data_IF_690774831880
#
_entry.id   IF_690774831880
#
_cell.length_a   1.000
_cell.length_b   1.000
_cell.length_c   1.000
_cell.angle_alpha   90.00
_cell.angle_beta   90.00
_cell.angle_gamma   90.00
#
_symmetry.space_group_name_H-M   'P 1'
#
loop_
_entity.id
_entity.type
_entity.pdbx_description
1 polymer ?
#
# COMPACT_ATOMS: atom_id res chain seq x y z
N UNK A 1 29.88 26.52 -36.46
CA UNK A 1 29.50 25.82 -35.01
C UNK A 1 29.15 26.41 -34.09
N UNK A 2 27.48 26.68 -34.50
CA UNK A 2 26.12 26.72 -33.82
C UNK A 2 24.96 26.31 -33.66
N UNK A 3 24.66 25.04 -34.63
CA UNK A 3 23.27 24.45 -34.85
C UNK A 3 23.74 23.09 -34.12
N UNK A 4 24.48 22.48 -33.52
CA UNK A 4 24.44 21.19 -32.52
C UNK A 4 24.09 20.93 -31.31
N UNK A 5 23.94 22.39 -30.55
CA UNK A 5 23.60 22.77 -29.26
C UNK A 5 22.12 22.58 -28.88
N UNK A 6 21.18 22.54 -30.14
CA UNK A 6 19.90 22.79 -30.19
C UNK A 6 19.17 21.33 -29.97
N UNK A 7 19.86 20.52 -30.17
CA UNK A 7 19.36 18.80 -30.09
C UNK A 7 19.77 18.44 -28.79
N UNK A 8 20.39 18.67 -27.99
CA UNK A 8 20.90 18.39 -26.85
C UNK A 8 19.72 18.36 -25.72
N UNK A 9 19.33 19.90 -25.39
CA UNK A 9 18.13 20.56 -24.41
C UNK A 9 17.15 19.84 -24.54
N UNK A 10 16.60 18.92 -25.45
CA UNK A 10 15.06 18.19 -25.37
C UNK A 10 15.10 16.84 -25.12
N UNK A 11 15.94 16.22 -24.16
CA UNK A 11 16.21 14.81 -23.94
C UNK A 11 16.28 15.01 -22.12
N UNK A 12 15.90 15.85 -21.66
CA UNK A 12 16.42 16.00 -19.84
C UNK A 12 14.96 16.54 -19.32
N UNK A 13 14.78 15.31 -19.27
CA UNK A 13 13.56 15.37 -17.19
C UNK A 13 11.86 15.19 -17.96
N UNK A 14 11.55 14.29 -18.63
CA UNK A 14 10.34 13.74 -17.61
C UNK A 14 9.95 12.63 -16.93
N UNK A 15 10.94 13.03 -15.80
CA UNK A 15 10.50 12.41 -14.28
C UNK A 15 9.58 12.83 -13.73
N UNK A 16 8.41 11.77 -14.51
CA UNK A 16 6.87 12.14 -14.31
C UNK A 16 6.97 11.68 -12.40
N UNK A 17 7.62 12.81 -11.65
CA UNK A 17 7.33 12.97 -9.98
C UNK A 17 5.96 12.82 -10.08
N UNK A 18 5.20 11.47 -9.56
CA UNK A 18 3.67 11.34 -9.11
C UNK A 18 3.68 12.30 -8.35
N UNK A 19 3.37 13.21 -8.44
CA UNK A 19 2.54 14.18 -6.91
C UNK A 19 1.99 13.51 -6.65
N UNK A 20 2.39 12.97 -5.03
CA UNK A 20 1.62 12.28 -4.12
C UNK A 20 0.70 13.55 -3.71
N UNK A 21 -0.80 13.25 -3.81
CA UNK A 21 -1.76 13.92 -3.63
C UNK A 21 -1.54 13.68 -2.34
N UNK A 22 -1.86 15.07 -1.42
CA UNK A 22 -2.07 15.39 -0.03
C UNK A 22 -3.32 15.17 0.14
N UNK A 23 -3.00 13.44 0.60
CA UNK A 23 -4.44 13.18 1.57
C UNK A 23 -4.81 13.65 2.41
N UNK A 24 -6.10 13.91 2.99
CA UNK A 24 -6.71 14.53 4.11
C UNK A 24 -5.88 13.62 5.44
N UNK A 25 -5.69 14.00 6.36
CA UNK A 25 -5.35 13.51 7.67
C UNK A 25 -6.31 13.38 8.18
N UNK A 26 -5.68 12.10 9.19
CA UNK A 26 -7.08 11.04 9.83
C UNK A 26 -7.35 11.85 11.44
N UNK A 27 -8.43 12.01 11.57
CA UNK A 27 -8.97 13.17 12.69
C UNK A 27 -9.29 12.40 14.26
N UNK A 28 -9.72 10.89 14.10
CA UNK A 28 -10.03 9.84 14.76
C UNK A 28 -9.42 8.98 14.44
N UNK A 29 -9.59 7.48 15.35
CA UNK A 29 -9.24 6.09 15.02
C UNK A 29 -10.42 5.40 14.15
N UNK A 30 -11.24 5.82 14.01
CA UNK A 30 -12.28 5.68 12.62
C UNK A 30 -11.84 5.41 11.34
N UNK A 31 -12.47 4.22 10.58
CA UNK A 31 -11.19 4.17 9.41
C UNK A 31 -12.23 5.50 8.64
N UNK A 32 -11.70 6.57 7.47
CA UNK A 32 -12.48 7.33 6.89
C UNK A 32 -11.86 6.67 5.27
N UNK A 33 -13.32 6.50 4.39
CA UNK A 33 -13.27 5.62 3.67
C UNK A 33 -12.52 6.57 2.08
N UNK A 34 -12.59 8.20 2.11
CA UNK A 34 -11.82 9.16 1.54
C UNK A 34 -10.24 8.88 1.30
N UNK A 35 -9.94 9.60 2.97
CA UNK A 35 -8.56 9.02 3.71
C UNK A 35 -8.03 7.78 2.76
N UNK A 36 -8.46 6.33 2.60
CA UNK A 36 -8.25 4.91 2.85
C UNK A 36 -7.85 5.01 1.35
N UNK A 37 -8.94 5.18 0.45
CA UNK A 37 -9.04 5.80 -0.96
C UNK A 37 -7.46 6.37 -1.39
N UNK A 38 -7.32 7.50 -0.63
CA UNK A 38 -6.31 8.36 -1.30
C UNK A 38 -5.01 7.68 -0.85
N UNK A 39 -4.80 7.28 0.30
CA UNK A 39 -3.77 6.72 0.55
C UNK A 39 -3.56 5.25 -0.40
N UNK A 40 -4.77 4.44 -0.66
CA UNK A 40 -4.18 3.66 -1.42
C UNK A 40 -3.89 3.75 -2.99
N UNK A 41 -4.48 5.01 -3.38
CA UNK A 41 -3.83 5.37 -4.74
C UNK A 41 -2.36 5.87 -4.49
N UNK A 42 -2.06 6.39 -3.95
CA UNK A 42 -0.32 6.83 -3.45
C UNK A 42 0.38 5.03 -3.40
N UNK A 43 0.59 4.51 -2.22
CA UNK A 43 0.74 3.49 -2.47
C UNK A 43 0.77 2.74 -3.32
N UNK A 44 0.03 2.26 -4.26
CA UNK A 44 -0.08 1.92 -5.73
C UNK A 44 0.56 2.76 -6.59
N UNK A 45 0.76 3.69 -6.41
CA UNK A 45 1.51 4.78 -7.69
C UNK A 45 2.83 4.61 -6.84
N UNK A 46 3.13 4.94 -5.89
CA UNK A 46 4.72 4.43 -4.96
C UNK A 46 5.26 2.99 -5.88
N UNK A 47 4.65 2.34 -6.22
CA UNK A 47 4.71 0.69 -6.51
C UNK A 47 5.26 1.04 -8.25
N UNK A 48 4.45 1.98 -8.95
CA UNK A 48 4.23 1.79 -10.28
C UNK A 48 3.21 0.74 -10.83
N UNK A 49 2.26 0.53 -9.81
CA UNK A 49 1.12 0.01 -10.30
C UNK A 49 -0.39 0.46 -10.86
N UNK A 50 -0.27 0.68 -12.04
CA UNK A 50 -1.26 1.48 -12.78
C UNK A 50 -2.94 1.21 -12.41
N UNK A 51 -3.76 1.82 -11.94
CA UNK A 51 -5.09 1.49 -11.76
C UNK A 51 -5.87 0.68 -12.86
N UNK A 52 -5.28 0.44 -13.63
CA UNK A 52 -5.94 -0.86 -15.02
C UNK A 52 -5.20 -1.89 -14.98
N UNK A 53 -4.45 -1.94 -14.16
CA UNK A 53 -3.85 -3.38 -13.83
C UNK A 53 -4.98 -4.57 -13.53
N UNK A 54 -5.37 -3.75 -12.22
CA UNK A 54 -6.04 -5.09 -11.78
C UNK A 54 -7.76 -4.99 -11.58
N UNK A 55 -8.29 -4.13 -12.80
CA UNK A 55 -9.44 -4.04 -12.39
C UNK A 55 -10.32 -3.31 -11.43
N UNK A 56 -9.58 -2.52 -10.44
CA UNK A 56 -10.19 -2.17 -9.26
C UNK A 56 -9.20 -0.29 -8.61
N UNK A 57 -10.26 0.21 -8.51
CA UNK A 57 -9.49 1.55 -8.06
C UNK A 57 -8.86 1.56 -6.71
N UNK A 58 -9.12 0.26 -6.39
CA UNK A 58 -7.96 0.42 -5.08
C UNK A 58 -8.04 -1.14 -4.61
N UNK A 59 -6.24 -1.03 -3.99
CA UNK A 59 -5.80 -2.51 -3.68
C UNK A 59 -6.87 -3.85 -2.88
N UNK A 60 -7.68 -2.74 -2.53
CA UNK A 60 -8.78 -4.15 -1.51
C UNK A 60 -10.24 -4.42 -2.51
N UNK A 61 -10.32 -4.12 -3.36
CA UNK A 61 -11.43 -4.57 -4.73
C UNK A 61 -11.23 -5.82 -5.43
N UNK A 62 -9.62 -6.08 -5.04
CA UNK A 62 -8.75 -7.54 -6.22
C UNK A 62 -7.49 -7.40 -5.28
N UNK A 63 -7.54 -7.95 -3.95
CA UNK A 63 -6.49 -8.01 -3.46
C UNK A 63 -5.50 -8.82 -3.63
N UNK A 64 -6.09 -10.30 -4.46
CA UNK A 64 -5.12 -11.31 -5.14
C UNK A 64 -4.49 -10.85 -6.41
N UNK A 65 -4.75 -9.83 -6.43
CA UNK A 65 -4.29 -9.16 -8.27
C UNK A 65 -3.57 -8.29 -7.63
N UNK A 66 -3.35 -7.50 -6.86
CA UNK A 66 -2.33 -6.40 -6.16
C UNK A 66 -1.31 -6.81 -5.68
N UNK A 67 -1.62 -8.18 -4.65
CA UNK A 67 -0.78 -9.26 -3.94
C UNK A 67 0.43 -9.47 -5.45
N UNK A 68 -0.03 -10.22 -6.00
CA UNK A 68 0.63 -10.66 -7.83
C UNK A 68 1.40 -9.32 -7.82
N UNK A 69 1.48 -8.28 -7.92
CA UNK A 69 2.00 -7.20 -8.32
C UNK A 69 2.99 -6.40 -7.53
N UNK A 70 2.86 -6.60 -6.47
CA UNK A 70 4.19 -6.38 -5.07
C UNK A 70 4.89 -7.16 -5.06
N UNK A 71 4.30 -8.69 -5.41
CA UNK A 71 5.13 -9.61 -5.61
C UNK A 71 6.31 -9.06 -7.04
N UNK A 72 5.53 -8.80 -8.08
CA UNK A 72 6.48 -8.23 -9.28
C UNK A 72 7.02 -7.41 -8.69
N UNK A 73 6.42 -6.18 -8.41
CA UNK A 73 7.49 -5.22 -7.66
C UNK A 73 8.71 -5.42 -7.03
N UNK A 74 8.64 -6.63 -5.71
CA UNK A 74 9.91 -7.37 -5.45
C UNK A 74 10.94 -7.10 -6.27
N UNK A 75 10.38 -8.53 -7.40
CA UNK A 75 11.08 -8.77 -8.65
C UNK A 75 12.11 -7.82 -9.44
N UNK A 76 11.07 -6.94 -9.86
CA UNK A 76 11.92 -6.10 -11.31
C UNK A 76 12.51 -4.88 -10.16
N UNK A 77 12.28 -4.59 -9.24
CA UNK A 77 13.47 -3.99 -8.24
C UNK A 77 14.90 -4.25 -7.96
N UNK A 78 15.00 -5.77 -8.44
CA UNK A 78 16.35 -6.40 -8.23
C UNK A 78 16.63 -6.04 -7.12
N UNK A 79 18.06 -5.84 -6.90
CA UNK A 79 18.76 -6.13 -5.23
C UNK A 79 17.72 -4.79 -4.11
N UNK A 80 16.82 -3.55 -4.89
CA UNK A 80 16.97 -2.83 -4.24
C UNK A 80 15.29 -3.13 -3.66
N UNK A 81 14.47 -4.22 -4.56
CA UNK A 81 13.22 -4.32 -4.64
C UNK A 81 12.12 -4.29 -3.52
N UNK A 82 12.55 -4.86 -2.23
CA UNK A 82 12.17 -5.05 -1.10
C UNK A 82 12.14 -3.64 -0.30
N UNK A 83 13.11 -2.79 -0.50
CA UNK A 83 13.35 -1.56 0.09
C UNK A 83 12.46 -0.60 -0.80
N UNK A 84 11.97 -0.63 -2.33
CA UNK A 84 11.00 0.12 -2.27
C UNK A 84 9.65 -0.24 -2.08
N UNK A 85 9.42 -1.30 -1.89
CA UNK A 85 7.93 -1.61 -1.19
C UNK A 85 7.62 -1.25 0.04
N UNK A 86 8.90 -1.61 0.93
CA UNK A 86 8.99 -1.14 2.32
C UNK A 86 8.74 0.25 2.42
N UNK A 87 9.51 1.41 1.35
CA UNK A 87 9.03 2.52 1.80
C UNK A 87 8.17 2.70 1.35
N UNK A 88 7.23 2.11 0.02
CA UNK A 88 6.06 2.94 0.36
C UNK A 88 5.02 2.43 0.90
N UNK A 89 5.39 0.78 1.62
CA UNK A 89 4.38 0.95 2.56
C UNK A 89 4.05 1.63 3.93
N UNK A 90 5.78 2.16 4.29
CA UNK A 90 5.61 2.98 5.48
C UNK A 90 4.95 4.29 5.24
N UNK A 91 5.19 4.83 3.92
CA UNK A 91 4.43 6.12 3.47
C UNK A 91 2.82 5.79 3.42
N UNK A 92 2.21 4.46 3.13
CA UNK A 92 1.08 4.42 2.67
C UNK A 92 0.76 4.06 4.98
N UNK A 93 1.15 3.51 5.70
CA UNK A 93 0.98 3.26 6.80
C UNK A 93 0.89 4.67 7.71
N UNK A 94 2.20 5.91 6.74
CA UNK A 94 2.24 7.12 7.93
C UNK A 94 0.89 8.02 7.60
N UNK A 95 0.27 7.66 5.82
CA UNK A 95 -0.50 8.18 5.53
C UNK A 95 -1.98 8.11 5.91
N UNK A 96 -2.12 7.05 6.45
CA UNK A 96 -3.83 6.96 7.34
C UNK A 96 -3.36 7.20 8.60
N UNK A 97 -2.07 7.11 9.11
CA UNK A 97 -1.81 7.53 10.99
C UNK A 97 -2.96 6.94 11.33
N UNK A 98 -3.55 7.45 12.66
CA UNK A 98 -4.21 6.56 13.63
C UNK A 98 -5.61 5.78 13.42
N UNK A 99 -5.91 6.28 11.77
CA UNK A 99 -6.98 5.34 11.16
C UNK A 99 -6.37 3.93 11.03
N UNK A 100 -5.12 3.82 10.84
CA UNK A 100 -4.52 2.41 10.12
C UNK A 100 -5.13 1.01 10.78
N UNK A 101 -5.31 0.78 11.74
CA UNK A 101 -5.77 -0.42 12.03
C UNK A 101 -7.41 -0.55 11.93
N UNK A 102 -8.32 0.37 11.73
CA UNK A 102 -9.36 0.19 11.86
C UNK A 102 -9.43 -0.08 9.85
N UNK A 103 -8.82 0.60 9.58
CA UNK A 103 -8.92 0.49 7.91
C UNK A 103 -8.23 -0.35 7.44
N UNK A 104 -7.00 -1.37 8.28
CA UNK A 104 -7.04 -3.11 7.93
C UNK A 104 -7.46 -3.96 8.50
N UNK A 105 -8.94 -3.53 9.05
CA UNK A 105 -9.62 -4.58 9.66
C UNK A 105 -10.81 -5.44 8.92
N UNK A 106 -11.21 -6.80 9.06
CA UNK A 106 -11.73 -7.54 8.25
C UNK A 106 -13.33 -6.88 8.87
N UNK A 107 -13.54 -6.67 9.98
CA UNK A 107 -14.46 -6.11 10.61
C UNK A 107 -15.43 -4.68 9.81
N UNK A 108 -14.12 -4.00 9.18
CA UNK A 108 -13.88 -2.49 8.40
C UNK A 108 -15.17 -2.98 6.99
N UNK A 109 -14.09 -3.56 6.39
CA UNK A 109 -14.30 -3.68 4.52
C UNK A 109 -16.10 -4.99 5.20
N UNK A 110 -16.34 -5.83 5.96
CA UNK A 110 -17.50 -6.46 6.07
C UNK A 110 -18.60 -5.45 6.64
N UNK A 111 -18.32 -4.77 7.61
CA UNK A 111 -19.88 -3.78 7.59
C UNK A 111 -20.48 -2.79 6.05
N UNK A 112 -18.88 -2.35 5.45
CA UNK A 112 -19.36 -1.62 4.47
C UNK A 112 -19.21 -2.40 2.88
N UNK A 113 -20.13 -3.60 2.88
CA UNK A 113 -20.66 -4.74 1.91
C UNK A 113 -19.59 -5.59 1.51
N UNK A 114 -18.10 -5.40 1.41
CA UNK A 114 -16.63 -6.00 0.93
C UNK A 114 -17.40 -8.23 0.70
N UNK A 115 -16.90 -8.22 -0.01
CA UNK A 115 -16.86 -9.84 -0.14
C UNK A 115 -16.06 -10.44 0.98
N UNK A 116 -16.37 -10.64 1.91
CA UNK A 116 -15.92 -11.28 2.87
C UNK A 116 -14.12 -12.02 2.67
N UNK A 117 -14.45 -12.74 1.53
CA UNK A 117 -12.97 -13.21 0.92
C UNK A 117 -11.74 -12.48 0.86
N UNK A 118 -12.17 -11.00 -0.19
CA UNK A 118 -11.54 -10.55 -0.77
C UNK A 118 -11.06 -9.51 0.80
N UNK A 119 -11.59 -9.16 1.51
CA UNK A 119 -11.46 -8.61 2.62
C UNK A 119 -10.21 -9.23 3.55
N UNK A 120 -10.64 -10.41 3.87
CA UNK A 120 -9.84 -11.42 4.37
C UNK A 120 -8.53 -11.36 3.71
N UNK A 121 -8.25 -11.53 2.45
CA UNK A 121 -6.74 -11.79 1.50
C UNK A 121 -6.35 -10.07 1.16
N UNK A 122 -6.78 -9.03 1.42
CA UNK A 122 -6.53 -7.73 1.72
C UNK A 122 -5.87 -7.81 3.14
N UNK A 123 -6.54 -8.10 3.94
CA UNK A 123 -5.86 -7.76 5.77
C UNK A 123 -4.40 -8.45 5.88
N UNK A 124 -5.01 -9.96 4.53
CA UNK A 124 -3.56 -10.57 4.89
C UNK A 124 -2.25 -10.18 4.37
N UNK A 125 -2.65 -9.67 3.11
CA UNK A 125 -1.30 -9.10 2.42
C UNK A 125 -1.03 -7.91 3.13
N UNK A 126 -1.94 -6.90 3.87
CA UNK A 126 -1.33 -5.81 4.73
C UNK A 126 -0.42 -6.74 5.72
N UNK A 127 -0.53 -8.14 6.47
CA UNK A 127 -0.25 -8.39 7.86
C UNK A 127 0.91 -8.90 7.08
N UNK A 128 1.10 -9.31 5.26
CA UNK A 128 2.65 -9.97 5.38
C UNK A 128 3.21 -8.43 4.64
N UNK A 129 3.16 -7.47 4.50
CA UNK A 129 3.91 -6.58 3.88
C UNK A 129 4.22 -5.77 5.76
N UNK A 130 3.57 -5.68 6.64
CA UNK A 130 3.67 -5.50 7.83
C UNK A 130 4.52 -6.57 8.37
N UNK A 131 5.24 -7.60 8.31
CA UNK A 131 5.87 -8.51 8.90
C UNK A 131 7.05 -8.45 7.88
N UNK A 132 6.90 -8.61 6.26
CA UNK A 132 8.21 -8.49 5.55
C UNK A 132 9.01 -6.82 5.61
N UNK A 133 8.26 -5.25 6.18
CA UNK A 133 8.96 -4.42 6.04
C UNK A 133 9.05 -4.02 7.68
N UNK A 134 8.31 -4.60 8.99
CA UNK A 134 8.65 -3.95 10.03
C UNK A 134 9.28 -4.63 10.78
N UNK A 135 10.19 -6.43 10.33
CA UNK A 135 11.01 -6.71 11.33
C UNK A 135 10.02 -7.93 11.85
N UNK A 136 9.26 -8.51 11.80
CA UNK A 136 7.73 -9.13 12.15
C UNK A 136 7.82 -8.95 13.78
N UNK A 137 7.71 -7.63 14.13
CA UNK A 137 7.80 -7.38 15.91
C UNK A 137 6.47 -6.86 16.21
N UNK A 138 6.16 -6.22 15.05
CA UNK A 138 4.78 -5.26 15.15
C UNK A 138 3.18 -6.04 15.27
N UNK A 139 3.13 -7.07 14.80
CA UNK A 139 2.22 -8.07 15.13
C UNK A 139 2.24 -8.79 16.09
N UNK A 140 3.49 -9.00 16.94
CA UNK A 140 3.61 -10.03 18.04
C UNK A 140 2.99 -9.03 19.77
N UNK A 141 2.66 -8.32 19.09
CA UNK A 141 2.03 -6.61 20.58
C UNK A 141 0.88 -6.80 20.83
N UNK A 142 -0.11 -7.50 19.54
CA UNK A 142 -1.69 -6.85 19.48
C UNK A 142 -2.22 -7.78 19.14
N UNK A 143 -1.67 -9.66 19.90
CA UNK A 143 -2.32 -10.75 19.87
C UNK A 143 -3.05 -10.51 21.21
N UNK A 144 -4.36 -10.49 21.39
CA UNK A 144 -4.95 -11.13 22.56
C UNK A 144 -4.55 -12.03 23.03
N UNK A 145 -3.49 -12.54 24.11
CA UNK A 145 -3.09 -13.99 25.13
C UNK A 145 -4.29 -14.66 25.09
N UNK A 146 -4.84 -15.23 24.31
CA UNK A 146 -5.73 -16.04 24.68
C UNK A 146 -4.65 -17.34 25.67
N UNK A 147 -5.06 -17.02 26.74
CA UNK A 147 -4.32 -18.27 27.81
C UNK A 147 -4.60 -19.54 27.12
N UNK A 148 -4.34 -20.50 26.80
CA UNK A 148 -4.27 -21.94 26.43
C UNK A 148 -4.02 -22.73 27.69
N UNK A 149 -5.41 -22.68 28.41
CA UNK A 149 -5.57 -23.49 29.59
C UNK A 149 -5.10 -25.24 28.86
N UNK A 150 -4.10 -25.82 29.16
CA UNK A 150 -3.72 -27.41 29.24
C UNK A 150 -4.18 -27.99 30.68
N UNK A 151 -5.26 -29.00 29.43
CA UNK A 151 -5.67 -30.04 30.82
C UNK A 151 -4.54 -30.69 31.68
#
# INVERSE_FOLDING_TARGET
MRRVYFFILLVLIIGKKIESTACGEATTEACDPVVLRCCDANFRADLNIPSTVCNGASTYYNPSCYRSQIVQAYRDGKAEGVLMVCKAFASYRTCLGISGLSCYSVDYFVQHSFDPNQAKTYVQMIRELTFACGGGLELSQKLPSTKVSSP
#
